data_IF_723796622309
#
_entry.id   IF_723796622309
#
_cell.length_a   1.000
_cell.length_b   1.000
_cell.length_c   1.000
_cell.angle_alpha   90.00
_cell.angle_beta   90.00
_cell.angle_gamma   90.00
#
_symmetry.space_group_name_H-M   'P 1'
#
loop_
_entity.id
_entity.type
_entity.pdbx_description
1 polymer ?
#
# COMPACT_ATOMS: atom_id res chain seq x y z
N UNK A 1 -13.00 -13.48 7.05
CA UNK A 1 -12.20 -12.35 8.29
C UNK A 1 -12.71 -11.14 8.39
N UNK A 2 -13.78 -11.17 9.12
CA UNK A 2 -15.18 -10.51 9.32
C UNK A 2 -14.72 -8.71 9.29
N UNK A 3 -15.59 -8.25 8.36
CA UNK A 3 -15.77 -6.57 7.91
C UNK A 3 -15.11 -5.93 8.91
N UNK A 4 -15.58 -6.43 10.14
CA UNK A 4 -15.15 -5.18 11.51
C UNK A 4 -13.69 -4.48 11.59
N UNK A 5 -13.31 -5.57 11.11
CA UNK A 5 -11.23 -5.32 11.22
C UNK A 5 -10.42 -4.56 10.41
N UNK A 6 -11.33 -4.15 8.97
CA UNK A 6 -10.74 -3.32 8.38
C UNK A 6 -10.80 -2.17 8.21
N UNK A 7 -12.06 -1.46 9.11
CA UNK A 7 -12.00 -0.10 9.62
C UNK A 7 -10.91 0.26 10.60
N UNK A 8 -10.85 -0.54 11.56
CA UNK A 8 -9.57 -0.65 12.35
C UNK A 8 -7.92 -0.82 11.84
N UNK A 9 -7.86 -1.58 10.50
CA UNK A 9 -6.65 -1.87 10.14
C UNK A 9 -6.62 -0.66 9.28
N UNK A 10 -7.51 0.60 8.25
CA UNK A 10 -7.03 1.41 8.00
C UNK A 10 -6.91 2.88 9.00
N UNK A 11 -7.45 2.90 10.18
CA UNK A 11 -6.86 3.60 11.54
C UNK A 11 -5.40 2.83 11.68
N UNK A 12 -5.08 1.55 11.46
CA UNK A 12 -4.01 1.49 12.21
C UNK A 12 -2.32 1.89 10.88
N UNK A 13 -3.05 1.82 9.41
CA UNK A 13 -2.35 2.21 8.55
C UNK A 13 -1.99 3.30 8.12
N UNK A 14 -3.02 4.60 8.66
CA UNK A 14 -3.00 5.92 8.61
C UNK A 14 -2.23 6.68 9.59
N UNK A 15 -2.30 5.84 11.32
CA UNK A 15 -1.60 6.38 12.60
C UNK A 15 0.02 5.42 12.16
N UNK A 16 0.47 4.57 11.48
CA UNK A 16 1.55 4.16 10.83
C UNK A 16 2.59 4.79 9.60
N UNK A 17 1.50 5.36 8.76
CA UNK A 17 2.11 6.32 7.78
C UNK A 17 2.33 7.36 8.24
N UNK A 18 2.15 8.21 8.98
CA UNK A 18 2.16 9.33 10.25
C UNK A 18 3.30 8.97 10.90
N UNK A 19 4.00 8.08 11.88
CA UNK A 19 4.50 7.32 12.40
C UNK A 19 5.99 7.08 11.63
N UNK A 20 5.75 6.65 10.40
CA UNK A 20 7.01 6.29 9.53
C UNK A 20 7.08 7.75 8.86
N UNK A 21 6.33 8.56 8.96
CA UNK A 21 6.72 10.00 8.45
C UNK A 21 7.58 10.52 9.17
N UNK A 22 7.15 10.79 10.52
CA UNK A 22 7.93 11.29 11.52
C UNK A 22 9.16 10.84 11.97
N UNK A 23 9.36 9.44 11.74
CA UNK A 23 10.63 8.79 11.63
C UNK A 23 11.57 8.75 10.53
N UNK A 24 10.77 8.55 10.20
CA UNK A 24 11.48 8.62 8.10
C UNK A 24 12.83 9.00 8.32
N UNK A 25 13.72 8.17 7.93
CA UNK A 25 15.42 9.01 8.09
C UNK A 25 15.60 9.68 7.06
N UNK A 26 14.74 10.13 6.22
CA UNK A 26 14.39 11.09 4.80
C UNK A 26 14.16 12.29 5.17
N UNK A 27 12.94 12.29 6.44
CA UNK A 27 12.51 13.37 7.02
C UNK A 27 13.32 13.78 8.26
N UNK A 28 14.19 13.46 8.26
CA UNK A 28 14.73 13.87 9.79
C UNK A 28 15.52 15.05 9.75
N UNK A 29 16.07 15.63 8.71
CA UNK A 29 17.05 16.41 8.55
C UNK A 29 16.22 17.91 8.55
N UNK A 30 14.33 17.24 7.75
CA UNK A 30 13.91 18.38 7.48
C UNK A 30 12.82 18.40 9.11
N UNK A 31 12.63 17.91 9.74
CA UNK A 31 12.34 17.67 11.24
C UNK A 31 13.48 18.16 12.05
N UNK A 32 14.94 18.18 11.82
CA UNK A 32 15.83 18.76 12.50
C UNK A 32 15.59 20.42 12.39
N UNK A 33 15.69 20.29 10.97
CA UNK A 33 15.62 22.17 10.71
C UNK A 33 14.66 22.93 11.01
N UNK A 34 13.46 22.16 11.24
CA UNK A 34 12.53 22.52 11.82
C UNK A 34 12.20 22.95 13.30
N UNK A 35 12.75 21.95 13.99
CA UNK A 35 13.35 21.89 15.65
C UNK A 35 14.15 23.12 15.87
N UNK A 36 14.88 23.21 15.30
CA UNK A 36 16.35 24.22 15.00
C UNK A 36 15.49 25.59 14.58
N UNK A 37 14.97 26.00 14.34
CA UNK A 37 13.97 27.35 13.65
C UNK A 37 13.26 27.25 14.78
N UNK A 38 12.81 26.29 15.22
CA UNK A 38 11.25 26.61 16.40
C UNK A 38 12.78 27.27 17.88
N UNK A 39 13.97 27.02 17.69
CA UNK A 39 14.72 27.19 18.62
C UNK A 39 15.18 26.04 19.85
N UNK A 40 14.10 25.28 19.49
CA UNK A 40 14.73 23.37 20.12
C UNK A 40 16.12 23.30 19.88
N UNK A 41 16.82 23.54 19.06
CA UNK A 41 18.14 23.18 18.69
C UNK A 41 19.27 22.99 19.44
N UNK A 42 19.08 23.80 20.73
CA UNK A 42 19.84 23.81 22.14
C UNK A 42 19.37 22.14 22.83
N UNK A 43 18.45 21.86 22.69
CA UNK A 43 18.53 20.43 23.27
C UNK A 43 19.54 19.12 22.98
N UNK A 44 20.30 18.55 23.31
CA UNK A 44 21.09 17.52 23.34
C UNK A 44 20.33 16.52 22.95
N UNK A 45 18.97 16.20 22.58
CA UNK A 45 18.09 15.18 22.47
C UNK A 45 18.16 14.36 22.01
N UNK A 46 19.63 14.17 21.59
CA UNK A 46 20.04 13.24 20.28
C UNK A 46 21.50 13.17 20.89
N UNK A 47 21.90 12.98 22.23
CA UNK A 47 23.11 12.91 23.00
C UNK A 47 23.99 11.37 22.05
N UNK A 48 24.66 10.61 22.08
CA UNK A 48 25.19 9.58 21.40
C UNK A 48 24.34 8.50 21.48
N UNK A 49 23.25 8.64 21.80
CA UNK A 49 22.15 7.67 21.80
C UNK A 49 21.21 7.57 20.63
N UNK A 50 21.54 8.30 19.39
CA UNK A 50 21.40 9.07 18.21
C UNK A 50 21.45 8.05 17.19
N UNK A 51 22.76 7.02 17.21
CA UNK A 51 23.23 6.42 16.41
C UNK A 51 22.52 4.79 16.36
N UNK A 52 22.15 4.48 17.71
CA UNK A 52 21.18 3.47 18.28
C UNK A 52 19.94 3.05 17.86
N UNK A 53 19.45 4.80 17.88
CA UNK A 53 17.83 4.94 16.83
C UNK A 53 17.76 4.85 15.54
N UNK A 54 19.06 5.64 15.25
CA UNK A 54 19.09 5.40 13.56
C UNK A 54 19.10 3.74 12.92
N UNK A 55 19.99 2.98 13.68
CA UNK A 55 20.19 1.62 13.80
C UNK A 55 18.83 1.04 13.68
N UNK A 56 17.90 1.05 14.73
CA UNK A 56 16.78 0.48 15.03
C UNK A 56 15.61 0.77 14.27
N UNK A 57 16.05 1.79 13.42
CA UNK A 57 14.99 2.24 12.27
C UNK A 57 15.33 1.25 11.25
N UNK A 58 16.35 1.34 10.73
CA UNK A 58 16.97 0.57 9.66
C UNK A 58 16.56 -0.83 9.47
N UNK A 59 16.45 -1.43 11.47
CA UNK A 59 16.37 -3.15 11.20
C UNK A 59 14.26 -2.80 11.14
N UNK A 60 13.46 -1.85 11.89
CA UNK A 60 12.65 -2.06 11.42
C UNK A 60 11.77 -2.05 9.90
N UNK A 61 12.45 -1.37 9.07
CA UNK A 61 12.45 -0.91 7.35
C UNK A 61 12.55 -1.85 6.92
N UNK A 62 14.00 -2.39 7.26
CA UNK A 62 14.00 -4.19 6.99
C UNK A 62 13.04 -5.18 6.88
N UNK A 63 12.88 -4.89 8.63
CA UNK A 63 12.01 -6.49 8.88
C UNK A 63 9.80 -5.91 8.48
N UNK A 64 9.92 -4.88 8.06
CA UNK A 64 9.15 -4.65 6.99
C UNK A 64 9.22 -4.94 6.03
N UNK A 65 10.10 -4.68 5.11
CA UNK A 65 10.13 -5.08 4.07
C UNK A 65 10.45 -7.01 3.59
N UNK A 66 10.72 -7.49 4.90
CA UNK A 66 11.04 -9.21 4.61
C UNK A 66 9.64 -9.51 4.73
N UNK A 67 8.47 -8.85 5.99
CA UNK A 67 7.25 -9.26 6.07
C UNK A 67 6.74 -9.12 4.59
N UNK A 68 6.80 -7.92 3.98
CA UNK A 68 6.31 -7.97 2.50
C UNK A 68 6.37 -8.75 1.55
N UNK A 69 8.07 -9.12 1.92
CA UNK A 69 8.00 -10.41 0.53
C UNK A 69 8.10 -11.69 1.51
N UNK A 70 7.77 -12.28 2.50
CA UNK A 70 6.61 -13.46 2.91
C UNK A 70 5.41 -13.31 2.59
N UNK A 71 4.56 -12.08 2.30
CA UNK A 71 3.35 -11.78 2.00
C UNK A 71 2.83 -11.99 0.21
N UNK A 72 3.90 -11.20 -0.26
CA UNK A 72 3.80 -11.30 -1.94
C UNK A 72 5.19 -11.79 -2.92
N UNK A 73 5.91 -12.53 -2.09
CA UNK A 73 6.82 -13.69 -2.70
C UNK A 73 7.81 -12.56 -4.00
N UNK A 74 8.34 -11.44 -3.43
CA UNK A 74 8.93 -10.53 -4.44
C UNK A 74 10.03 -10.23 -3.64
N UNK A 75 11.44 -10.84 -4.34
CA UNK A 75 12.92 -10.78 -2.95
C UNK A 75 13.39 -9.04 -3.73
N UNK A 76 13.40 -8.61 -4.72
CA UNK A 76 13.96 -7.62 -5.33
C UNK A 76 13.97 -6.27 -4.16
N UNK A 77 13.22 -5.79 -3.97
CA UNK A 77 13.03 -4.52 -2.48
C UNK A 77 14.12 -5.05 -1.46
N UNK A 78 14.36 -6.50 -1.06
CA UNK A 78 14.75 -6.98 -0.33
C UNK A 78 16.09 -6.64 -0.53
N UNK A 79 16.59 -7.82 -1.34
CA UNK A 79 17.82 -7.31 -2.28
C UNK A 79 18.74 -6.06 -2.15
N UNK A 80 18.07 -5.11 -2.36
CA UNK A 80 18.23 -3.47 -2.54
C UNK A 80 18.24 -2.86 -0.66
N UNK A 81 17.61 -3.12 -0.09
CA UNK A 81 17.32 -2.77 1.69
C UNK A 81 18.56 -3.31 1.95
N UNK A 82 18.63 -4.67 2.06
CA UNK A 82 19.36 -5.36 3.36
C UNK A 82 21.00 -5.30 2.90
N UNK A 83 21.58 -4.89 1.53
CA UNK A 83 23.13 -4.04 1.37
C UNK A 83 22.80 -2.65 1.62
N UNK A 84 22.00 -1.46 1.87
CA UNK A 84 21.80 -0.50 2.48
C UNK A 84 21.87 -0.12 3.41
N UNK A 85 21.68 -0.99 4.37
CA UNK A 85 21.21 -1.04 6.00
C UNK A 85 22.75 -1.33 6.46
N UNK A 86 23.32 -2.58 5.83
CA UNK A 86 25.07 -2.80 5.96
C UNK A 86 25.75 -1.69 5.67
N UNK A 87 25.56 -0.82 4.28
CA UNK A 87 26.47 0.31 4.01
C UNK A 87 26.34 1.24 5.53
N UNK A 88 25.26 1.45 5.67
CA UNK A 88 25.06 2.30 6.58
C UNK A 88 25.44 2.29 8.08
N UNK A 89 25.62 0.78 8.45
CA UNK A 89 25.99 0.14 9.41
C UNK A 89 27.38 0.42 9.30
N UNK A 90 27.94 -0.09 8.48
CA UNK A 90 29.39 0.24 7.80
C UNK A 90 30.20 1.87 8.36
N UNK A 91 29.77 2.40 7.65
CA UNK A 91 30.15 3.85 7.85
C UNK A 91 29.75 4.34 8.83
N UNK A 92 28.91 4.17 9.88
CA UNK A 92 28.72 3.86 11.31
C UNK A 92 29.92 4.13 12.31
N UNK A 93 29.75 2.19 12.23
CA UNK A 93 31.03 1.77 13.07
C UNK A 93 32.46 1.18 12.81
N UNK A 94 32.82 1.86 11.32
CA UNK A 94 33.97 1.17 11.14
C UNK A 94 34.79 2.71 10.16
N UNK A 95 33.94 3.59 9.81
CA UNK A 95 34.80 4.74 8.66
C UNK A 95 35.32 5.68 9.53
N UNK A 96 36.04 6.15 10.45
CA UNK A 96 36.42 7.42 11.19
C UNK A 96 37.00 8.37 10.12
N UNK A 97 36.81 8.00 8.95
CA UNK A 97 37.39 9.16 8.00
C UNK A 97 36.27 9.94 7.77
N UNK A 98 36.30 11.38 7.14
CA UNK A 98 35.45 12.55 6.89
C UNK A 98 33.96 11.93 5.55
N UNK A 99 34.39 10.89 4.89
CA UNK A 99 33.97 10.31 3.71
C UNK A 99 32.67 9.58 4.53
N UNK A 100 32.72 9.08 5.77
CA UNK A 100 31.49 8.50 6.47
C UNK A 100 30.07 8.73 5.68
N UNK A 101 29.98 10.34 5.54
CA UNK A 101 28.49 10.70 5.40
C UNK A 101 28.17 10.40 3.79
N UNK A 102 29.22 10.00 3.10
CA UNK A 102 28.72 9.89 1.49
C UNK A 102 28.07 8.41 1.46
N UNK A 103 28.37 7.73 2.34
CA UNK A 103 28.51 5.80 2.97
C UNK A 103 26.53 6.13 3.32
N UNK A 104 27.11 6.92 3.82
CA UNK A 104 25.40 6.92 4.96
C UNK A 104 24.25 7.76 4.01
N UNK A 105 24.46 8.36 3.19
CA UNK A 105 23.53 8.68 2.17
C UNK A 105 23.66 8.08 1.21
N UNK A 106 24.22 7.25 0.86
CA UNK A 106 23.98 6.51 -0.42
C UNK A 106 23.41 5.20 0.08
N UNK A 107 23.16 4.96 1.95
CA UNK A 107 22.80 3.73 1.89
C UNK A 107 21.12 4.20 2.21
N UNK A 108 20.98 5.69 2.63
CA UNK A 108 19.24 5.96 2.96
C UNK A 108 18.34 5.67 1.08
N UNK A 109 19.74 6.20 0.40
CA UNK A 109 19.06 6.43 -1.20
C UNK A 109 18.37 5.31 -1.49
N UNK A 110 19.19 4.00 -1.42
CA UNK A 110 19.14 2.83 -1.14
C UNK A 110 17.80 2.35 -0.63
N UNK A 111 17.95 2.64 0.32
CA UNK A 111 16.76 2.01 1.24
C UNK A 111 15.29 3.18 0.74
N UNK A 112 15.51 4.23 0.26
CA UNK A 112 14.50 4.87 -0.21
C UNK A 112 13.81 4.39 -1.60
N UNK A 113 15.17 4.38 -2.40
CA UNK A 113 14.91 3.50 -3.80
C UNK A 113 13.98 2.18 -3.70
N UNK A 114 14.45 1.30 -2.77
CA UNK A 114 13.73 0.17 -2.21
C UNK A 114 12.09 -0.04 -2.00
N UNK A 115 12.03 1.18 -1.09
CA UNK A 115 10.62 1.61 -0.70
C UNK A 115 9.98 1.38 -1.25
N UNK A 116 10.46 2.76 -2.42
CA UNK A 116 9.29 3.47 -3.85
C UNK A 116 8.74 2.17 -4.74
N UNK A 117 10.19 1.41 -4.45
CA UNK A 117 10.26 0.31 -5.56
C UNK A 117 8.83 -0.88 -5.06
N UNK A 118 8.69 -0.76 -3.79
CA UNK A 118 7.65 -1.95 -2.92
C UNK A 118 6.76 -1.37 -3.02
N UNK A 119 6.36 -0.26 -2.95
CA UNK A 119 5.14 0.63 -2.93
C UNK A 119 4.26 0.87 -4.67
N UNK A 120 5.20 1.05 -5.13
CA UNK A 120 4.50 1.29 -6.74
C UNK A 120 4.66 -0.55 -7.28
N UNK A 121 5.36 -1.56 -6.99
CA UNK A 121 4.83 -2.52 -7.17
C UNK A 121 3.47 -3.47 -6.80
N UNK A 122 3.19 -2.68 -5.32
CA UNK A 122 1.99 -3.04 -4.75
C UNK A 122 1.08 -2.17 -5.36
N UNK A 123 1.42 -1.20 -5.53
CA UNK A 123 0.58 -0.61 -6.57
C UNK A 123 -0.14 -1.09 -7.95
N UNK A 124 0.58 -1.53 -8.73
CA UNK A 124 0.43 -2.23 -9.99
C UNK A 124 -0.32 -3.36 -9.77
N UNK A 125 -0.31 -4.17 -8.54
CA UNK A 125 -1.35 -5.32 -8.65
C UNK A 125 -2.70 -5.08 -8.10
N UNK A 126 -2.61 -3.74 -7.65
CA UNK A 126 -3.84 -2.89 -7.62
C UNK A 126 -4.69 -2.09 -8.12
N UNK A 127 -4.13 -1.79 -9.34
CA UNK A 127 -3.99 -1.47 -10.71
C UNK A 127 -4.76 -2.42 -11.54
N UNK A 128 -5.36 -3.77 -11.52
CA UNK A 128 -6.26 -4.03 -12.55
C UNK A 128 -7.87 -2.63 -12.91
N UNK A 129 -7.14 -2.06 -13.75
CA UNK A 129 -8.39 -1.36 -14.82
C UNK A 129 -9.86 -2.06 -14.24
N UNK A 130 -10.38 -1.24 -13.31
CA UNK A 130 -11.48 -1.95 -13.11
C UNK A 130 -12.95 -1.37 -13.87
N UNK A 131 -13.32 -1.76 -14.49
CA UNK A 131 -13.99 -1.65 -16.27
C UNK A 131 -15.49 -1.55 -15.47
N UNK A 132 -15.92 -0.24 -15.29
CA UNK A 132 -17.16 0.48 -14.93
C UNK A 132 -18.15 -0.46 -15.78
N UNK A 133 -18.08 -0.23 -17.44
CA UNK A 133 -18.90 -0.79 -18.40
C UNK A 133 -18.91 -2.15 -18.23
N UNK A 134 -20.92 -2.63 -18.18
CA UNK A 134 -20.68 -3.85 -18.08
C UNK A 134 -22.32 -3.94 -19.04
N UNK A 135 -21.94 -5.22 -19.92
CA UNK A 135 -23.60 -5.08 -20.77
C UNK A 135 -24.25 -6.27 -20.01
N UNK A 136 -25.67 -6.01 -19.14
CA UNK A 136 -26.14 -6.69 -18.52
C UNK A 136 -26.96 -7.61 -19.85
N UNK A 137 -27.40 -8.87 -19.30
CA UNK A 137 -27.77 -9.46 -20.99
C UNK A 137 -29.56 -9.93 -19.90
N UNK A 138 -30.34 -10.30 -20.66
CA UNK A 138 -31.34 -10.85 -19.66
C UNK A 138 -31.71 -12.19 -20.31
N UNK A 139 -32.21 -13.36 -19.47
CA UNK A 139 -32.21 -14.49 -19.48
C UNK A 139 -33.71 -14.90 -20.32
N UNK A 140 -34.52 -14.09 -19.97
CA UNK A 140 -36.11 -14.07 -19.73
C UNK A 140 -36.56 -13.64 -21.46
N UNK A 141 -35.99 -12.49 -22.01
CA UNK A 141 -35.97 -12.13 -23.77
C UNK A 141 -34.99 -11.69 -24.65
N UNK A 142 -33.98 -12.38 -24.01
CA UNK A 142 -32.64 -11.77 -24.54
C UNK A 142 -31.98 -10.17 -24.70
N UNK A 143 -32.66 -9.68 -24.09
CA UNK A 143 -32.50 -7.85 -24.41
C UNK A 143 -31.11 -7.74 -23.89
N UNK A 144 -30.19 -7.30 -24.62
CA UNK A 144 -28.41 -6.34 -23.77
C UNK A 144 -29.18 -5.22 -23.73
N UNK A 145 -28.08 -4.75 -22.53
CA UNK A 145 -27.97 -3.46 -22.63
C UNK A 145 -26.40 -3.00 -22.02
N UNK A 146 -25.67 -2.14 -22.09
CA UNK A 146 -24.87 -1.51 -21.37
C UNK A 146 -24.84 -0.02 -20.12
N UNK A 147 -24.45 -1.20 -19.29
CA UNK A 147 -24.95 -0.13 -17.93
C UNK A 147 -24.04 -0.07 -17.30
N UNK A 148 -23.70 1.18 -16.57
CA UNK A 148 -22.83 1.52 -15.73
C UNK A 148 -22.38 1.02 -14.12
N UNK A 149 -21.38 -0.02 -14.02
CA UNK A 149 -21.49 -0.54 -13.01
C UNK A 149 -21.41 0.06 -11.58
N UNK A 150 -22.00 0.40 -10.34
CA UNK A 150 -21.51 1.31 -9.35
C UNK A 150 -20.94 1.06 -8.16
N UNK A 151 -19.43 2.03 -8.20
CA UNK A 151 -18.29 1.51 -7.50
C UNK A 151 -18.60 1.27 -5.83
N UNK A 152 -19.79 1.91 -5.69
CA UNK A 152 -19.90 1.80 -4.14
C UNK A 152 -21.10 1.03 -3.35
N UNK A 153 -21.85 0.31 -4.45
CA UNK A 153 -22.75 -1.22 -3.99
C UNK A 153 -22.86 -1.90 -5.31
N UNK A 154 -23.39 -3.29 -4.99
CA UNK A 154 -23.55 -4.34 -5.23
C UNK A 154 -25.37 -4.05 -6.02
N UNK A 155 -25.48 -4.70 -7.16
CA UNK A 155 -26.79 -4.56 -7.36
C UNK A 155 -27.12 -5.59 -7.56
N UNK A 156 -28.40 -6.15 -6.40
CA UNK A 156 -28.99 -7.21 -6.15
C UNK A 156 -30.00 -7.57 -6.79
N UNK A 157 -31.05 -6.51 -7.24
CA UNK A 157 -32.34 -6.49 -7.88
C UNK A 157 -32.05 -5.59 -9.33
N UNK A 158 -32.14 -6.21 -10.84
CA UNK A 158 -32.18 -5.56 -11.61
C UNK A 158 -33.69 -5.84 -12.27
N UNK A 159 -34.07 -4.49 -13.17
CA UNK A 159 -35.44 -4.84 -13.86
C UNK A 159 -35.32 -4.50 -15.21
N UNK A 160 -35.28 -5.75 -16.31
CA UNK A 160 -35.37 -5.81 -17.63
C UNK A 160 -36.12 -4.50 -18.17
N UNK A 161 -35.17 -3.25 -19.14
CA UNK A 161 -36.30 -2.31 -19.49
C UNK A 161 -37.56 -2.57 -20.43
N UNK A 162 -36.65 -3.61 -21.13
CA UNK A 162 -37.90 -4.38 -22.01
C UNK A 162 -39.01 -5.35 -21.60
N UNK A 163 -38.73 -6.30 -21.05
CA UNK A 163 -39.60 -7.03 -20.67
C UNK A 163 -39.93 -7.20 -19.04
N UNK A 164 -39.81 -6.11 -18.52
CA UNK A 164 -40.14 -5.63 -16.81
C UNK A 164 -39.76 -6.69 -15.78
N UNK A 165 -39.10 -7.55 -16.24
CA UNK A 165 -38.74 -8.80 -14.96
C UNK A 165 -37.68 -8.60 -14.28
N UNK A 166 -38.04 -8.73 -13.31
CA UNK A 166 -37.22 -8.59 -11.66
C UNK A 166 -36.01 -9.72 -11.93
N UNK A 167 -34.79 -9.66 -12.43
CA UNK A 167 -33.52 -10.36 -12.25
C UNK A 167 -33.10 -10.30 -10.81
N UNK A 168 -32.54 -11.80 -10.31
CA UNK A 168 -31.96 -11.87 -9.02
C UNK A 168 -30.31 -12.34 -9.55
N UNK A 169 -29.35 -12.11 -8.63
CA UNK A 169 -28.34 -13.42 -9.30
C UNK A 169 -28.48 -15.08 -9.20
N UNK A 170 -27.86 -15.50 -9.81
CA UNK A 170 -27.67 -16.66 -9.98
C UNK A 170 -27.14 -17.62 -8.33
N UNK A 171 -27.32 -18.76 -7.70
CA UNK A 171 -27.04 -19.03 -6.76
C UNK A 171 -25.65 -19.23 -6.54
N UNK A 172 -24.69 -18.71 -5.67
CA UNK A 172 -23.01 -18.59 -5.73
C UNK A 172 -22.47 -17.27 -6.01
N UNK A 173 -23.31 -16.05 -7.01
CA UNK A 173 -23.11 -15.04 -7.31
C UNK A 173 -23.60 -14.04 -6.66
N UNK A 174 -22.81 -12.58 -6.37
CA UNK A 174 -23.01 -11.69 -5.57
C UNK A 174 -23.58 -10.72 -6.05
N UNK A 175 -24.41 -10.45 -7.15
CA UNK A 175 -24.77 -8.86 -8.07
C UNK A 175 -24.98 -9.72 -9.57
N UNK A 176 -26.45 -8.92 -10.11
CA UNK A 176 -27.01 -9.54 -10.94
C UNK A 176 -25.83 -9.28 -12.37
N UNK A 177 -24.75 -8.42 -12.15
CA UNK A 177 -23.43 -7.83 -13.13
C UNK A 177 -22.88 -9.45 -13.25
N UNK A 178 -22.42 -10.23 -12.06
CA UNK A 178 -21.78 -11.61 -11.78
C UNK A 178 -22.25 -12.76 -12.54
N UNK A 179 -24.00 -12.47 -12.43
CA UNK A 179 -24.72 -13.80 -13.18
C UNK A 179 -24.77 -13.28 -14.69
N UNK A 180 -25.10 -12.45 -14.97
CA UNK A 180 -25.65 -11.96 -16.27
C UNK A 180 -25.00 -10.87 -17.30
N UNK A 181 -24.21 -10.15 -16.77
CA UNK A 181 -23.13 -8.73 -16.98
C UNK A 181 -21.60 -9.90 -17.86
N UNK A 182 -21.75 -9.18 -18.66
CA UNK A 182 -19.86 -9.50 -19.90
C UNK A 182 -18.84 -9.12 -18.83
N UNK A 183 -18.65 -8.18 -17.73
CA UNK A 183 -18.03 -7.80 -17.25
C UNK A 183 -18.16 -8.53 -15.09
N UNK A 184 -17.57 -8.85 -14.62
CA UNK A 184 -17.11 -9.11 -13.54
C UNK A 184 -17.64 -7.88 -12.41
N UNK A 185 -18.23 -7.68 -11.33
CA UNK A 185 -18.30 -6.62 -10.55
C UNK A 185 -17.15 -5.79 -10.22
N UNK A 186 -17.33 -4.83 -10.04
CA UNK A 186 -15.94 -3.90 -9.21
C UNK A 186 -15.10 -4.09 -8.39
N UNK A 187 -16.13 -5.36 -6.86
CA UNK A 187 -14.82 -5.60 -5.77
C UNK A 187 -14.40 -6.94 -6.43
N UNK A 188 -15.34 -7.97 -7.71
CA UNK A 188 -14.80 -9.09 -7.71
C UNK A 188 -13.06 -8.65 -8.74
N UNK A 189 -13.04 -7.67 -9.76
CA UNK A 189 -12.21 -6.77 -10.59
C UNK A 189 -10.59 -6.75 -9.54
N UNK A 190 -11.35 -6.17 -8.71
CA UNK A 190 -10.17 -5.76 -7.73
C UNK A 190 -10.11 -6.91 -6.67
N UNK A 191 -10.24 -7.75 -6.66
CA UNK A 191 -9.55 -9.11 -5.89
C UNK A 191 -10.61 -8.97 -4.54
N UNK A 192 -11.12 -8.68 -4.68
CA UNK A 192 -11.90 -8.71 -2.51
C UNK A 192 -12.98 -9.54 -2.73
N UNK A 193 -13.26 -10.22 -1.46
CA UNK A 193 -14.36 -11.02 -1.55
C UNK A 193 -15.92 -10.29 -1.59
N UNK A 194 -16.29 -11.02 -2.42
CA UNK A 194 -17.86 -9.66 -2.76
C UNK A 194 -18.51 -10.19 -1.64
N UNK A 195 -19.05 -9.01 -1.01
CA UNK A 195 -19.85 -8.59 -0.14
C UNK A 195 -19.78 -9.28 1.62
#
# INVERSE_FOLDING_TARGET
MTFKNLKNIDKFGTAGLFLTAIFSPCCFPLFAFAASALGLGSAELFGGWTMWVFQAMVLVSILGLYISYRKHGCLYPLLVAVPSGLIISYAYHFNDNDNWIYFLYAGMFGMLAATIWNFQRNRLHNTNEIVLRSTITCPECGHSKEEIMPTNACIFFYECENCKTRLKPKQGDCCVFCSYGTMKCPPMQGGENCC
#
